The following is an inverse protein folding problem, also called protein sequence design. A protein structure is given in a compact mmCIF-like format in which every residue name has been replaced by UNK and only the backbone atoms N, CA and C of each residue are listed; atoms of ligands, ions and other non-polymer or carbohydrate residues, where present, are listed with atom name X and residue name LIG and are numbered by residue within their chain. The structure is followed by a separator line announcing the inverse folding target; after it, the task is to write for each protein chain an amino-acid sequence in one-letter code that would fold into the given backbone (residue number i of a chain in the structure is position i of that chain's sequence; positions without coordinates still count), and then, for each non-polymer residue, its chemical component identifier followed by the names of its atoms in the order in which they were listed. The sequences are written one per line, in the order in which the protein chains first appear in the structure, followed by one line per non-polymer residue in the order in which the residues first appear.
data_IF_503680888205
#
_entry.id   IF_503680888205
#
_cell.length_a   1.000
_cell.length_b   1.000
_cell.length_c   1.000
_cell.angle_alpha   90.00
_cell.angle_beta   90.00
_cell.angle_gamma   90.00
#
_symmetry.space_group_name_H-M   'P 1'
#
loop_
_entity.id
_entity.type
_entity.pdbx_description
1 polymer ?
#
# COMPACT_ATOMS: atom_id res chain seq x y z
N UNK A 1 -22.87 -31.73 -31.88
CA UNK A 1 -22.95 -31.05 -30.84
C UNK A 1 -22.61 -31.15 -29.32
N UNK A 2 -22.94 -32.76 -28.52
CA UNK A 2 -22.39 -32.49 -27.48
C UNK A 2 -20.27 -32.67 -27.10
N UNK A 3 -20.12 -32.89 -28.15
CA UNK A 3 -18.21 -32.47 -27.52
C UNK A 3 -17.86 -31.34 -27.03
N UNK A 4 -18.28 -30.33 -28.22
CA UNK A 4 -17.57 -29.37 -27.48
C UNK A 4 -17.91 -28.70 -26.02
N UNK A 5 -19.43 -29.16 -25.41
CA UNK A 5 -20.02 -28.97 -24.36
C UNK A 5 -18.94 -29.51 -23.18
N UNK A 6 -18.58 -30.65 -23.26
CA UNK A 6 -17.80 -31.12 -22.39
C UNK A 6 -16.13 -30.99 -22.40
N UNK A 7 -15.57 -30.52 -23.77
CA UNK A 7 -14.27 -30.20 -24.10
C UNK A 7 -14.07 -28.33 -23.12
N UNK A 8 -15.12 -27.65 -23.46
CA UNK A 8 -15.19 -26.21 -22.93
C UNK A 8 -15.53 -26.26 -21.31
N UNK A 9 -15.87 -27.31 -20.80
CA UNK A 9 -16.34 -27.48 -19.68
C UNK A 9 -14.93 -27.68 -18.67
N UNK A 10 -13.98 -28.96 -19.07
CA UNK A 10 -12.95 -29.11 -18.78
C UNK A 10 -12.40 -27.91 -18.55
N UNK A 11 -11.76 -27.11 -19.99
CA UNK A 11 -11.13 -25.84 -20.21
C UNK A 11 -11.30 -24.83 -18.85
N UNK A 12 -12.75 -24.63 -18.60
CA UNK A 12 -13.11 -23.52 -17.58
C UNK A 12 -12.68 -24.01 -16.33
N UNK A 13 -12.62 -25.28 -16.04
CA UNK A 13 -12.57 -25.87 -14.65
C UNK A 13 -10.70 -25.62 -14.56
N UNK A 14 -10.13 -26.01 -15.51
CA UNK A 14 -8.13 -25.62 -15.74
C UNK A 14 -8.19 -23.87 -15.62
N UNK A 15 -8.97 -23.04 -16.44
CA UNK A 15 -8.90 -21.78 -15.96
C UNK A 15 -9.04 -21.20 -14.73
N UNK A 16 -10.35 -21.61 -14.07
CA UNK A 16 -10.92 -21.68 -12.51
C UNK A 16 -9.39 -21.41 -11.90
N UNK A 17 -9.29 -23.01 -12.54
CA UNK A 17 -7.80 -23.37 -10.80
C UNK A 17 -6.73 -22.01 -11.47
N UNK A 18 -6.21 -21.98 -12.54
CA UNK A 18 -4.89 -20.28 -13.23
C UNK A 18 -5.62 -19.70 -12.16
N UNK A 19 -6.64 -18.99 -12.30
CA UNK A 19 -7.18 -17.73 -12.08
C UNK A 19 -7.49 -18.05 -10.37
N UNK A 20 -7.29 -18.85 -9.68
CA UNK A 20 -7.37 -19.10 -8.32
C UNK A 20 -6.14 -18.57 -7.81
N UNK A 21 -4.99 -19.42 -8.16
CA UNK A 21 -3.56 -19.60 -8.29
C UNK A 21 -3.19 -17.91 -8.30
N UNK A 22 -3.56 -17.59 -9.42
CA UNK A 22 -3.29 -15.96 -9.60
C UNK A 22 -3.98 -14.77 -8.31
N UNK A 23 -5.07 -15.42 -8.33
CA UNK A 23 -5.59 -14.73 -7.06
C UNK A 23 -4.41 -14.66 -5.75
N UNK A 24 -4.11 -15.33 -5.19
CA UNK A 24 -3.38 -16.03 -4.03
C UNK A 24 -1.90 -15.14 -4.51
N UNK A 25 -1.18 -15.66 -5.65
CA UNK A 25 0.45 -15.06 -5.80
C UNK A 25 -0.22 -13.33 -5.85
N UNK A 26 -1.50 -12.45 -6.97
CA UNK A 26 -1.35 -10.73 -6.05
C UNK A 26 -1.55 -11.20 -4.93
N UNK A 27 -2.35 -11.52 -3.99
CA UNK A 27 -2.25 -11.70 -2.62
C UNK A 27 -0.61 -11.37 -1.84
N UNK A 28 0.27 -12.50 -1.89
CA UNK A 28 1.37 -12.41 -1.69
C UNK A 28 2.55 -11.20 -2.41
N UNK A 29 2.28 -10.96 -3.58
CA UNK A 29 3.47 -9.37 -3.81
C UNK A 29 2.42 -8.34 -3.13
N UNK A 30 1.06 -7.92 -2.96
CA UNK A 30 0.68 -6.89 -2.31
C UNK A 30 1.04 -6.79 -0.65
N UNK A 31 1.33 -8.08 -0.24
CA UNK A 31 2.38 -8.58 0.87
C UNK A 31 3.54 -7.75 1.14
N UNK A 32 3.85 -8.17 -0.70
CA UNK A 32 5.49 -7.95 -0.14
C UNK A 32 5.48 -6.49 -0.87
N UNK A 33 4.86 -5.70 -1.21
CA UNK A 33 5.09 -4.49 -1.68
C UNK A 33 4.72 -3.53 -0.09
N UNK A 34 3.53 -4.08 0.48
CA UNK A 34 3.47 -3.63 2.09
C UNK A 34 5.06 -3.86 2.58
N UNK A 35 5.65 -4.37 3.35
CA UNK A 35 6.94 -4.59 3.33
C UNK A 35 7.65 -3.92 2.49
N UNK A 36 8.30 -3.44 1.62
CA UNK A 36 9.27 -2.55 0.79
C UNK A 36 8.69 -1.42 1.40
N UNK A 37 7.12 -0.90 1.17
CA UNK A 37 7.29 0.36 1.53
C UNK A 37 7.32 0.83 3.28
N UNK A 38 7.02 -0.08 4.19
CA UNK A 38 7.63 -0.14 5.87
C UNK A 38 8.76 0.04 6.07
N UNK A 39 9.96 -1.01 5.10
CA UNK A 39 11.43 -1.14 5.23
C UNK A 39 11.64 0.17 5.10
N UNK A 40 11.23 0.78 3.69
CA UNK A 40 11.69 2.23 3.46
C UNK A 40 11.42 3.22 4.45
N UNK A 41 10.53 3.15 4.85
CA UNK A 41 9.92 3.72 5.79
C UNK A 41 10.96 4.30 6.68
N UNK A 42 11.20 2.63 7.79
CA UNK A 42 11.33 2.58 8.75
C UNK A 42 13.05 2.89 8.70
N UNK A 43 13.55 2.59 7.38
CA UNK A 43 15.33 2.91 7.36
C UNK A 43 15.34 4.56 6.87
N UNK A 44 14.41 4.97 6.44
CA UNK A 44 14.08 6.65 5.85
C UNK A 44 14.20 7.18 7.69
N UNK A 45 13.59 7.07 8.49
CA UNK A 45 13.32 7.14 10.33
C UNK A 45 14.63 7.03 10.67
N UNK A 46 15.15 5.78 10.65
CA UNK A 46 16.73 5.67 11.00
C UNK A 46 17.55 6.96 10.66
N UNK A 47 17.57 6.99 9.54
CA UNK A 47 18.00 8.19 9.17
C UNK A 47 18.10 9.33 9.85
N UNK A 48 17.24 9.62 9.80
CA UNK A 48 16.74 11.38 10.51
C UNK A 48 16.72 11.10 12.28
N UNK A 49 16.74 10.26 12.74
CA UNK A 49 16.95 10.38 14.06
C UNK A 49 18.23 10.45 14.55
N UNK A 50 19.00 8.96 13.82
CA UNK A 50 20.28 8.82 14.17
C UNK A 50 21.31 9.00 13.46
N UNK A 51 21.36 9.43 11.71
CA UNK A 51 22.40 9.77 11.45
C UNK A 51 22.96 11.27 11.62
N UNK A 52 24.14 11.27 12.24
CA UNK A 52 24.70 12.60 12.78
C UNK A 52 24.92 13.83 11.60
N UNK A 53 24.44 14.84 11.07
CA UNK A 53 24.07 15.53 10.34
C UNK A 53 25.69 16.55 9.93
N UNK A 54 26.69 16.23 11.62
CA UNK A 54 28.02 16.84 11.57
C UNK A 54 29.26 16.07 11.33
N UNK A 55 29.36 14.58 10.89
CA UNK A 55 30.10 13.75 10.41
C UNK A 55 30.16 13.27 9.12
N UNK A 56 31.03 13.77 8.21
CA UNK A 56 31.37 13.71 7.11
C UNK A 56 32.46 12.06 7.31
N UNK A 57 31.92 10.88 7.37
CA UNK A 57 32.77 9.76 7.74
C UNK A 57 32.62 8.59 6.59
N UNK A 58 32.73 8.53 5.10
CA UNK A 58 33.63 7.37 4.59
C UNK A 58 33.04 5.98 4.99
N UNK A 59 31.75 5.54 4.58
CA UNK A 59 31.76 4.35 4.03
C UNK A 59 29.78 4.94 3.94
N UNK A 60 29.38 5.25 2.59
CA UNK A 60 28.22 5.55 2.49
C UNK A 60 27.53 4.68 2.04
N UNK A 61 27.09 3.64 2.25
CA UNK A 61 25.61 2.48 1.87
C UNK A 61 24.33 3.83 2.19
N UNK A 62 24.70 4.96 1.57
CA UNK A 62 23.68 6.00 1.42
C UNK A 62 22.43 5.48 0.85
N UNK A 63 21.11 5.19 2.01
CA UNK A 63 20.12 4.65 1.74
C UNK A 63 19.66 5.77 0.54
N UNK A 64 19.51 5.57 -0.61
CA UNK A 64 18.70 5.88 -1.81
C UNK A 64 17.04 5.73 -2.10
N UNK A 65 16.12 6.94 -1.47
CA UNK A 65 15.09 6.70 -1.69
C UNK A 65 14.33 6.27 -3.12
N UNK A 66 15.30 6.66 -4.04
CA UNK A 66 14.57 6.75 -5.31
C UNK A 66 15.17 4.76 -5.81
N UNK A 67 16.01 4.68 -5.48
CA UNK A 67 15.93 2.98 -5.59
C UNK A 67 14.80 1.91 -4.96
N UNK A 68 14.62 2.66 -3.81
CA UNK A 68 13.38 1.72 -3.54
C UNK A 68 12.15 2.34 -3.90
N UNK A 69 11.76 3.28 -4.51
CA UNK A 69 10.95 3.80 -5.41
C UNK A 69 10.72 2.97 -6.71
N UNK A 70 12.07 2.98 -7.41
CA UNK A 70 12.10 1.80 -7.94
C UNK A 70 12.00 0.55 -8.60
N UNK A 71 12.22 0.01 -7.33
CA UNK A 71 12.39 -1.30 -7.12
C UNK A 71 10.88 -1.34 -6.64
N UNK A 72 9.87 -0.42 -5.91
CA UNK A 72 8.52 -0.41 -5.90
C UNK A 72 7.56 -0.64 -7.19
N UNK A 73 7.60 0.20 -7.69
CA UNK A 73 7.19 0.68 -8.96
C UNK A 73 7.51 -0.83 -9.71
N UNK A 74 8.96 -1.07 -9.83
CA UNK A 74 8.96 -2.77 -11.04
C UNK A 74 8.27 -3.79 -10.54
N UNK A 75 7.70 -3.95 -8.92
CA UNK A 75 6.64 -4.73 -8.41
C UNK A 75 5.09 -4.09 -8.95
N UNK A 76 4.98 -2.65 -9.20
CA UNK A 76 3.74 -2.66 -9.44
C UNK A 76 3.56 -2.97 -10.72
N UNK A 77 4.49 -2.43 -11.71
CA UNK A 77 4.14 -3.11 -13.02
C UNK A 77 4.15 -4.50 -13.17
N UNK A 78 4.88 -5.50 -12.14
CA UNK A 78 4.48 -6.95 -12.10
C UNK A 78 3.29 -7.63 -12.02
N UNK A 79 3.00 -6.59 -11.08
CA UNK A 79 1.35 -7.28 -10.28
C UNK A 79 0.47 -7.17 -11.56
N UNK A 80 0.58 -5.31 -11.96
CA UNK A 80 -0.46 -5.17 -13.04
C UNK A 80 -0.28 -5.99 -14.23
N UNK A 81 0.74 -6.42 -14.55
CA UNK A 81 0.99 -7.70 -15.87
C UNK A 81 -0.07 -9.27 -15.47
N UNK A 82 0.38 -9.74 -14.03
CA UNK A 82 -0.48 -10.72 -13.77
C UNK A 82 -1.76 -10.19 -13.69
N UNK A 83 -2.61 -9.21 -13.39
CA UNK A 83 -3.72 -8.77 -13.24
C UNK A 83 -4.41 -8.31 -14.72
N UNK A 84 -3.86 -8.25 -16.01
CA UNK A 84 -4.05 -8.04 -17.24
C UNK A 84 -4.00 -9.63 -17.77
N UNK A 85 -3.35 -10.39 -17.41
CA UNK A 85 -3.17 -11.78 -17.60
C UNK A 85 -4.42 -12.79 -16.64
N UNK A 86 -5.14 -12.29 -15.51
CA UNK A 86 -5.83 -12.98 -15.01
C UNK A 86 -7.21 -12.20 -15.63
N UNK A 87 -7.66 -10.67 -16.18
CA UNK A 87 -8.84 -10.77 -16.69
C UNK A 87 -9.07 -10.95 -17.97
N UNK A 88 -7.96 -11.57 -18.96
CA UNK A 88 -8.18 -11.99 -20.42
C UNK A 88 -8.37 -13.12 -19.77
N UNK A 89 -8.10 -13.96 -18.75
CA UNK A 89 -8.32 -15.51 -18.41
C UNK A 89 -9.84 -15.58 -18.31
N UNK A 90 -10.21 -14.56 -17.75
CA UNK A 90 -11.63 -14.61 -16.90
C UNK A 90 -12.65 -14.01 -18.32
N UNK A 91 -12.09 -13.14 -18.85
CA UNK A 91 -13.07 -13.30 -20.34
C UNK A 91 -13.07 -14.46 -21.07
N UNK A 92 -11.80 -15.05 -21.36
CA UNK A 92 -11.78 -16.25 -22.04
C UNK A 92 -12.88 -17.40 -21.30
N UNK A 93 -12.77 -17.27 -20.11
CA UNK A 93 -13.64 -18.53 -19.26
C UNK A 93 -14.90 -18.18 -19.47
N UNK A 94 -15.31 -16.91 -19.49
CA UNK A 94 -16.67 -16.15 -19.36
C UNK A 94 -17.27 -16.72 -21.35
N UNK A 95 -16.02 -16.57 -21.95
CA UNK A 95 -16.62 -17.06 -23.69
C UNK A 95 -16.84 -18.60 -23.72
N UNK A 96 -16.20 -19.42 -22.97
CA UNK A 96 -16.51 -21.07 -22.81
C UNK A 96 -17.81 -21.05 -21.84
N UNK A 97 -18.00 -20.69 -21.16
CA UNK A 97 -18.89 -21.07 -20.18
C UNK A 97 -20.59 -20.94 -21.21
N UNK A 98 -20.16 -19.98 -21.83
CA UNK A 98 -21.60 -19.46 -23.04
C UNK A 98 -21.40 -20.31 -24.31
N UNK A 99 -20.31 -20.89 -24.60
CA UNK A 99 -20.29 -22.26 -25.77
C UNK A 99 -20.23 -20.64 -26.85
N UNK A 100 -19.70 -19.85 -26.66
CA UNK A 100 -19.45 -19.14 -27.95
C UNK A 100 -18.44 -19.50 -29.02
N UNK A 101 -18.86 -19.56 -30.30
CA UNK A 101 -17.93 -20.14 -31.05
C UNK A 101 -16.21 -19.31 -31.14
N UNK A 102 -15.62 -19.78 -31.05
CA UNK A 102 -14.00 -19.39 -30.97
C UNK A 102 -13.16 -20.68 -31.44
N UNK A 103 -12.46 -19.81 -33.17
CA UNK A 103 -11.59 -20.71 -33.53
C UNK A 103 -10.80 -21.13 -32.89
N UNK A 104 -9.72 -20.42 -31.62
CA UNK A 104 -8.90 -21.24 -31.01
C UNK A 104 -9.06 -20.66 -30.14
N UNK A 105 -8.72 -21.24 -28.80
CA UNK A 105 -8.83 -20.37 -27.24
C UNK A 105 -7.37 -19.50 -27.51
N UNK A 106 -6.49 -20.48 -27.60
CA UNK A 106 -5.03 -19.99 -27.24
C UNK A 106 -4.62 -18.21 -28.29
N UNK A 107 -5.19 -18.24 -29.97
CA UNK A 107 -5.18 -17.36 -30.72
C UNK A 107 -5.91 -15.69 -29.82
N UNK A 108 -7.09 -16.61 -29.72
CA UNK A 108 -8.35 -15.45 -28.81
C UNK A 108 -7.38 -15.05 -27.59
N UNK A 109 -6.36 -15.76 -26.64
CA UNK A 109 -5.82 -15.57 -25.80
C UNK A 109 -4.80 -14.50 -25.81
N UNK A 110 -3.42 -15.06 -27.07
CA UNK A 110 -2.73 -14.11 -27.25
C UNK A 110 -3.19 -12.57 -27.67
N UNK A 111 -4.11 -12.89 -28.80
CA UNK A 111 -4.80 -11.56 -29.10
C UNK A 111 -4.53 -10.44 -27.93
N UNK A 112 -5.59 -11.26 -26.96
CA UNK A 112 -6.62 -10.21 -26.21
C UNK A 112 -5.31 -9.99 -25.34
N UNK A 113 -4.46 -10.78 -24.63
CA UNK A 113 -3.27 -10.47 -24.05
C UNK A 113 -2.36 -9.40 -24.59
N UNK A 114 -2.33 -8.88 -25.77
CA UNK A 114 -1.72 -8.10 -26.58
C UNK A 114 -2.33 -6.82 -26.65
N UNK A 115 -3.44 -6.87 -27.12
CA UNK A 115 -4.36 -5.73 -26.73
C UNK A 115 -4.57 -4.89 -25.45
N UNK A 116 -4.86 -5.73 -24.41
CA UNK A 116 -5.00 -5.26 -22.98
C UNK A 116 -3.23 -4.69 -22.59
N UNK A 117 -2.22 -5.24 -23.22
CA UNK A 117 -1.01 -4.75 -22.91
C UNK A 117 -0.40 -3.33 -23.32
N UNK A 118 -1.01 -3.38 -24.31
CA UNK A 118 -0.81 -2.20 -25.31
C UNK A 118 -1.47 -1.11 -25.25
N UNK A 119 -2.84 -1.10 -24.84
CA UNK A 119 -3.70 -0.66 -23.66
C UNK A 119 -3.07 0.12 -22.63
N UNK A 120 -2.49 -0.97 -21.51
CA UNK A 120 -1.78 -0.14 -20.66
C UNK A 120 -0.70 0.50 -20.39
N UNK A 121 0.49 -0.23 -21.66
CA UNK A 121 0.82 0.83 -22.14
C UNK A 121 1.20 2.32 -22.98
N UNK A 122 0.02 2.68 -23.36
CA UNK A 122 -0.13 3.42 -23.92
C UNK A 122 -0.59 4.61 -23.01
N UNK A 123 -0.98 4.48 -21.91
CA UNK A 123 -1.35 5.12 -20.66
C UNK A 123 0.48 5.84 -20.46
N UNK A 124 1.08 7.34 -20.30
CA UNK A 124 1.62 8.02 -19.89
C UNK A 124 2.09 7.41 -18.21
N UNK A 125 3.33 6.81 -18.16
CA UNK A 125 3.99 6.31 -16.72
C UNK A 125 3.23 7.27 -15.63
N UNK A 126 2.99 8.47 -15.91
CA UNK A 126 3.21 9.53 -14.67
C UNK A 126 1.35 9.51 -14.06
N UNK A 127 0.35 8.69 -15.30
CA UNK A 127 -0.36 9.02 -14.83
C UNK A 127 -0.98 7.41 -13.95
N UNK A 128 -0.40 6.57 -14.42
CA UNK A 128 -0.37 5.12 -14.23
C UNK A 128 0.13 5.19 -12.88
N UNK A 129 1.05 5.78 -12.24
CA UNK A 129 1.47 6.28 -10.96
C UNK A 129 1.15 6.95 -10.49
N UNK A 130 0.19 8.03 -10.24
CA UNK A 130 -0.53 8.93 -9.88
C UNK A 130 -1.62 8.69 -9.30
N UNK A 131 -2.64 7.39 -10.25
CA UNK A 131 -3.46 6.84 -9.50
C UNK A 131 -3.92 5.37 -9.05
N UNK A 132 -2.59 5.09 -8.88
CA UNK A 132 -2.02 4.11 -8.38
C UNK A 132 -2.26 4.20 -6.70
N UNK A 133 -3.11 3.52 -6.00
CA UNK A 133 -3.80 3.63 -4.80
C UNK A 133 -2.07 2.88 -3.84
N UNK A 134 -1.41 2.25 -4.33
CA UNK A 134 -0.62 1.37 -3.56
C UNK A 134 0.78 2.61 -3.68
N UNK A 135 0.96 2.98 -4.63
CA UNK A 135 2.25 4.44 -4.82
C UNK A 135 1.81 5.50 -4.39
N UNK A 136 0.27 5.82 -3.54
CA UNK A 136 0.18 7.05 -2.94
C UNK A 136 0.52 6.81 -1.74
N UNK A 137 0.22 5.25 -1.46
CA UNK A 137 0.49 4.96 0.29
C UNK A 137 1.64 5.05 0.29
N UNK A 138 2.72 4.41 -0.58
CA UNK A 138 4.38 4.60 -0.20
C UNK A 138 4.58 6.03 -0.35
N UNK A 139 4.61 6.89 -1.24
CA UNK A 139 4.78 7.70 -1.00
C UNK A 139 4.38 8.57 0.10
N UNK A 140 2.66 8.91 0.64
CA UNK A 140 2.57 8.91 1.67
C UNK A 140 3.32 8.89 2.75
N UNK A 141 3.40 7.58 3.32
CA UNK A 141 4.03 6.84 4.51
C UNK A 141 5.34 7.31 4.45
N UNK A 142 6.00 7.93 3.43
CA UNK A 142 7.18 8.27 3.43
C UNK A 142 7.47 9.56 3.65
N UNK A 143 6.46 10.53 3.09
CA UNK A 143 6.01 11.96 3.29
C UNK A 143 6.13 12.12 4.89
N UNK A 144 5.01 11.56 5.54
CA UNK A 144 5.05 11.28 6.55
C UNK A 144 6.09 11.50 7.97
N UNK A 145 7.11 10.52 7.08
CA UNK A 145 8.37 10.43 8.11
C UNK A 145 9.61 11.95 8.42
N UNK A 146 9.09 12.86 6.91
CA UNK A 146 9.98 14.39 7.66
C UNK A 146 8.88 15.70 7.84
N UNK A 147 7.70 14.86 7.71
CA UNK A 147 6.39 16.27 7.60
C UNK A 147 5.49 15.62 8.35
N UNK A 148 5.65 16.00 9.51
CA UNK A 148 4.53 15.93 10.70
C UNK A 148 2.91 15.93 10.54
N UNK A 149 2.17 15.68 10.30
CA UNK A 149 0.84 16.53 10.72
C UNK A 149 0.48 17.44 9.10
N UNK A 150 1.52 17.17 8.30
CA UNK A 150 1.53 18.09 6.82
C UNK A 150 0.76 17.44 5.72
N UNK A 151 -0.40 17.67 4.92
CA UNK A 151 -0.71 17.37 3.80
C UNK A 151 0.17 16.92 2.88
N UNK A 152 0.46 15.61 2.21
CA UNK A 152 1.53 15.59 0.71
C UNK A 152 1.16 16.42 -0.32
N UNK A 153 2.16 16.88 -0.28
CA UNK A 153 1.77 17.65 -2.22
C UNK A 153 1.35 16.39 -3.25
N UNK A 154 0.92 17.60 -3.94
CA UNK A 154 -0.09 16.41 -5.33
C UNK A 154 0.75 15.77 -5.56
N UNK A 155 0.21 14.49 -6.16
CA UNK A 155 0.94 13.39 -6.10
C UNK A 155 1.17 12.83 -8.02
N UNK A 156 -0.09 13.82 -8.55
CA UNK A 156 0.14 13.86 -10.17
C UNK A 156 1.21 14.88 -10.55
N UNK A 157 1.71 16.03 -9.95
CA UNK A 157 2.59 17.23 -9.67
C UNK A 157 4.10 15.97 -9.67
N UNK A 158 3.97 15.59 -8.80
CA UNK A 158 5.50 14.77 -8.12
C UNK A 158 5.61 13.94 -9.69
N UNK A 159 4.44 12.62 -9.74
CA UNK A 159 4.88 11.93 -10.81
C UNK A 159 5.38 12.30 -12.10
N UNK A 160 4.11 13.52 -12.36
CA UNK A 160 4.66 14.21 -13.61
C UNK A 160 6.11 14.88 -13.71
N UNK A 161 6.23 15.15 -12.96
CA UNK A 161 8.10 15.49 -12.91
C UNK A 161 8.94 14.83 -13.27
N UNK A 162 8.54 13.47 -12.23
CA UNK A 162 9.55 12.65 -12.30
C UNK A 162 9.74 11.41 -13.46
N UNK A 163 8.01 11.11 -13.93
CA UNK A 163 8.20 10.28 -14.84
C UNK A 163 7.38 10.21 -16.13
N UNK A 164 7.35 11.89 -16.51
CA UNK A 164 6.46 12.52 -17.39
C UNK A 164 7.30 13.12 -18.84
N UNK A 165 8.79 12.73 -18.66
CA UNK A 165 9.94 12.92 -19.57
C UNK A 165 9.81 11.58 -20.37
N UNK A 166 9.20 10.42 -20.03
CA UNK A 166 9.60 8.79 -21.22
C UNK A 166 8.77 9.20 -22.23
N UNK A 167 7.52 10.23 -22.56
CA UNK A 167 6.95 10.11 -23.39
C UNK A 167 6.84 11.29 -24.76
N UNK A 168 7.77 10.71 -25.70
CA UNK A 168 8.03 11.35 -26.71
C UNK A 168 6.44 11.59 -27.50
N UNK A 169 5.62 11.70 -27.01
CA UNK A 169 3.94 12.31 -26.91
C UNK A 169 4.25 13.52 -26.97
N UNK A 170 3.49 14.32 -27.85
CA UNK A 170 3.33 15.61 -28.18
C UNK A 170 2.82 16.58 -26.54
N UNK A 171 3.60 17.63 -26.24
CA UNK A 171 3.53 18.34 -25.22
C UNK A 171 1.78 19.37 -24.94
N UNK A 172 1.21 18.98 -26.19
CA UNK A 172 -0.13 19.51 -26.48
C UNK A 172 -1.13 19.47 -26.86
N UNK A 173 -1.22 18.76 -26.34
CA UNK A 173 -3.13 18.13 -25.73
C UNK A 173 -3.12 17.99 -24.40
N UNK A 174 -3.19 18.57 -23.92
CA UNK A 174 -3.45 18.77 -22.14
C UNK A 174 -4.53 19.45 -21.87
N UNK A 175 -6.06 18.25 -21.81
CA UNK A 175 -7.25 18.63 -21.36
C UNK A 175 -7.17 18.30 -19.96
N UNK A 176 -7.56 19.11 -19.16
CA UNK A 176 -7.78 19.21 -17.31
C UNK A 176 -8.70 18.00 -16.79
N UNK A 177 -8.69 16.87 -17.15
CA UNK A 177 -9.64 16.07 -16.50
C UNK A 177 -9.16 15.70 -14.87
N UNK A 178 -10.00 16.72 -14.58
CA UNK A 178 -9.68 16.77 -12.42
C UNK A 178 -10.82 15.57 -12.48
N UNK A 179 -10.31 14.84 -11.66
CA UNK A 179 -11.55 13.88 -10.87
C UNK A 179 -10.48 13.19 -10.12
N UNK A 180 -10.36 13.40 -8.47
CA UNK A 180 -11.19 13.00 -7.57
C UNK A 180 -10.30 12.99 -6.16
N UNK A 181 -10.88 14.21 -5.41
CA UNK A 181 -10.64 14.35 -3.97
C UNK A 181 -10.56 13.47 -2.97
N UNK A 182 -9.56 13.15 -2.74
CA UNK A 182 -9.57 12.19 -1.49
C UNK A 182 -9.23 12.93 -0.26
N UNK A 183 -9.93 13.60 0.10
CA UNK A 183 -10.11 14.16 1.41
C UNK A 183 -9.61 13.52 2.47
N UNK A 184 -8.48 13.37 2.66
CA UNK A 184 -7.94 12.83 4.24
C UNK A 184 -8.25 13.49 5.13
N UNK A 185 -9.09 13.68 6.45
CA UNK A 185 -9.48 14.67 7.33
C UNK A 185 -7.88 14.30 8.10
N UNK A 186 -7.42 15.46 8.63
CA UNK A 186 -6.45 15.10 9.21
C UNK A 186 -6.82 15.04 10.94
N UNK A 187 -7.54 14.26 11.40
CA UNK A 187 -8.11 13.54 12.63
C UNK A 187 -6.62 13.66 13.46
N UNK A 188 -6.38 14.61 14.49
CA UNK A 188 -5.79 14.63 15.16
C UNK A 188 -5.46 13.40 16.14
N UNK A 189 -4.44 12.23 16.13
CA UNK A 189 -4.76 11.13 16.62
C UNK A 189 -3.57 10.97 18.12
N UNK A 190 -4.58 10.90 19.11
CA UNK A 190 -3.83 10.94 20.54
C UNK A 190 -2.75 9.83 20.66
N UNK A 191 -1.72 9.92 21.32
CA UNK A 191 -1.09 9.24 21.29
C UNK A 191 -0.61 8.19 22.73
N UNK A 192 -2.28 8.69 23.52
CA UNK A 192 -2.87 7.96 24.70
C UNK A 192 -3.83 6.97 24.78
N UNK A 193 -3.14 5.57 24.68
CA UNK A 193 -4.06 4.77 25.13
C UNK A 193 -5.39 4.85 25.59
N UNK A 194 -6.46 4.47 25.16
CA UNK A 194 -7.72 4.90 25.64
C UNK A 194 -7.50 3.60 26.75
N UNK A 195 -7.23 2.26 26.79
CA UNK A 195 -7.17 1.13 27.51
C UNK A 195 -6.45 1.40 28.86
N UNK A 196 -4.90 1.71 28.20
CA UNK A 196 -3.66 2.01 29.59
C UNK A 196 -3.73 3.43 30.33
N UNK A 197 -4.00 4.35 29.84
CA UNK A 197 -4.15 6.10 29.76
C UNK A 197 -2.90 6.65 29.81
N UNK A 198 -1.98 5.60 29.06
CA UNK A 198 -0.37 5.87 29.05
C UNK A 198 -0.03 5.94 27.45
N UNK A 199 0.96 6.95 27.15
CA UNK A 199 1.55 6.89 25.78
C UNK A 199 1.15 5.51 25.42
N UNK A 200 0.70 5.27 24.10
CA UNK A 200 0.41 3.87 23.47
C UNK A 200 1.89 3.15 23.20
N UNK A 201 2.20 1.48 23.56
CA UNK A 201 3.35 0.80 23.18
C UNK A 201 2.59 -0.11 22.40
N UNK A 202 3.29 -0.50 21.10
CA UNK A 202 2.80 -1.29 20.05
C UNK A 202 1.76 -0.93 19.64
N UNK A 203 1.35 0.47 18.82
CA UNK A 203 -0.12 0.79 18.69
C UNK A 203 -0.64 -0.03 17.76
N UNK A 204 -2.30 -0.59 17.57
CA UNK A 204 -2.54 -1.66 17.01
C UNK A 204 -3.56 -0.57 16.72
N UNK A 205 -4.55 -0.28 15.25
CA UNK A 205 -5.57 0.04 14.92
C UNK A 205 -6.26 -1.00 14.10
N UNK A 206 -8.01 -0.97 14.37
CA UNK A 206 -8.85 -1.11 14.23
C UNK A 206 -9.45 -1.26 13.04
N UNK A 207 -9.45 -2.21 11.98
CA UNK A 207 -10.32 -1.75 10.04
C UNK A 207 -11.31 -1.44 10.41
N UNK A 208 -12.11 -2.06 11.68
CA UNK A 208 -13.97 -1.31 11.69
C UNK A 208 -13.69 0.13 11.80
N UNK A 209 -13.53 1.13 13.09
CA UNK A 209 -13.39 1.94 13.41
C UNK A 209 -12.40 2.80 13.59
N UNK A 210 -11.36 2.55 12.88
CA UNK A 210 -10.28 3.10 12.64
C UNK A 210 -9.30 3.74 14.23
N UNK A 211 -10.25 3.27 15.39
CA UNK A 211 -9.50 3.68 16.34
C UNK A 211 -8.25 2.97 16.48
N UNK A 212 -7.34 3.33 17.77
CA UNK A 212 -5.77 3.17 18.21
C UNK A 212 -5.82 2.20 19.44
N UNK A 213 -4.85 1.52 20.08
CA UNK A 213 -4.86 1.42 21.48
C UNK A 213 -3.80 0.24 21.27
N UNK A 214 -3.04 0.68 22.41
CA UNK A 214 -1.74 -0.19 22.81
C UNK A 214 -2.18 -1.79 22.78
N UNK A 215 -0.99 -3.12 22.43
CA UNK A 215 -0.73 -4.16 22.03
C UNK A 215 -1.65 -5.11 23.14
N UNK A 216 -2.17 -4.57 24.53
CA UNK A 216 -2.42 -4.99 25.62
C UNK A 216 -4.27 -5.42 25.40
N UNK A 217 -4.70 -4.55 24.20
CA UNK A 217 -5.89 -4.99 23.73
C UNK A 217 -6.13 -6.14 23.52
N UNK A 218 -5.06 -7.01 22.39
CA UNK A 218 -4.87 -8.53 22.03
C UNK A 218 -5.19 -9.49 23.15
N UNK A 219 -4.77 -9.16 24.55
CA UNK A 219 -5.06 -9.87 25.62
C UNK A 219 -6.39 -9.56 26.47
N UNK A 220 -7.05 -8.28 26.34
CA UNK A 220 -8.34 -7.95 26.52
C UNK A 220 -9.04 -8.94 25.52
N UNK A 221 -9.27 -9.01 24.45
CA UNK A 221 -10.05 -9.50 23.68
C UNK A 221 -9.62 -11.10 23.60
N UNK A 222 -8.55 -12.17 24.27
CA UNK A 222 -8.48 -13.36 24.50
C UNK A 222 -9.11 -14.00 25.38
N UNK A 223 -9.08 -12.79 26.34
CA UNK A 223 -9.82 -13.45 27.90
C UNK A 223 -11.12 -13.00 27.46
N UNK A 224 -11.85 -12.05 26.87
CA UNK A 224 -13.26 -12.47 26.16
C UNK A 224 -13.84 -14.06 25.94
N UNK A 225 -15.02 -14.29 26.40
CA UNK A 225 -15.62 -15.57 26.15
C UNK A 225 -15.96 -15.21 24.62
N UNK A 226 -16.47 -14.08 24.18
CA UNK A 226 -16.67 -13.60 22.88
C UNK A 226 -16.05 -13.59 21.79
N UNK A 227 -14.61 -13.74 21.73
CA UNK A 227 -13.08 -13.47 21.32
C UNK A 227 -13.14 -12.12 20.90
N UNK A 228 -14.12 -11.14 21.27
CA UNK A 228 -14.45 -10.28 20.51
C UNK A 228 -14.77 -9.06 21.80
N UNK A 229 -14.72 -7.57 21.63
CA UNK A 229 -14.68 -6.04 22.67
C UNK A 229 -15.74 -5.82 22.11
N UNK A 230 -16.07 -4.55 22.88
CA UNK A 230 -16.67 -3.14 22.28
C UNK A 230 -15.24 -2.35 22.40
N UNK A 231 -15.63 -1.31 21.42
CA UNK A 231 -14.41 -0.57 20.95
C UNK A 231 -14.28 0.15 22.15
N UNK A 232 -13.09 0.28 23.00
CA UNK A 232 -12.73 1.23 24.20
C UNK A 232 -12.53 2.91 24.02
N UNK A 233 -12.72 2.88 23.01
CA UNK A 233 -13.00 4.41 22.77
C UNK A 233 -14.45 4.74 22.91
N UNK A 234 -14.58 6.12 24.09
CA UNK A 234 -15.82 6.74 24.46
C UNK A 234 -16.81 6.65 23.53
N UNK A 235 -18.19 6.40 23.25
CA UNK A 235 -18.79 6.65 22.20
C UNK A 235 -19.05 5.96 20.86
N UNK A 236 -17.77 4.72 20.84
CA UNK A 236 -18.13 4.70 19.39
C UNK A 236 -18.61 2.71 19.81
N UNK A 237 -19.60 2.45 19.00
CA UNK A 237 -20.15 1.43 19.21
C UNK A 237 -19.73 -0.13 18.24
N UNK A 238 -18.91 0.18 17.66
CA UNK A 238 -18.40 -0.88 17.20
C UNK A 238 -17.68 -2.04 17.70
N UNK A 239 -17.90 -3.35 17.60
CA UNK A 239 -16.81 -4.29 17.95
C UNK A 239 -15.75 -4.51 17.81
N UNK A 240 -14.65 -4.98 18.45
CA UNK A 240 -13.33 -5.21 18.05
C UNK A 240 -12.74 -7.03 18.48
N UNK A 241 -13.00 -7.35 17.09
CA UNK A 241 -12.05 -8.69 17.16
C UNK A 241 -10.38 -8.82 17.16
N UNK A 242 -9.66 -9.88 16.85
CA UNK A 242 -8.17 -9.91 16.72
C UNK A 242 -7.85 -10.24 15.06
N UNK A 243 -8.98 -10.71 14.53
CA UNK A 243 -8.88 -10.29 12.79
C UNK A 243 -9.46 -8.62 12.64
N UNK A 244 -9.65 -7.65 13.54
CA UNK A 244 -9.70 -6.46 13.30
C UNK A 244 -8.71 -5.84 13.40
N UNK A 245 -7.83 -6.21 14.07
CA UNK A 245 -6.53 -5.42 14.24
C UNK A 245 -5.25 -5.72 13.60
N UNK A 246 -4.84 -4.30 13.34
CA UNK A 246 -3.29 -4.39 12.09
C UNK A 246 -2.64 -3.37 13.32
N UNK A 247 -1.26 -3.55 12.78
CA UNK A 247 -0.38 -2.55 13.47
C UNK A 247 -0.52 -1.25 13.01
N UNK A 248 -0.41 -0.13 13.48
CA UNK A 248 -0.42 0.76 13.23
C UNK A 248 0.87 1.83 13.43
N UNK A 249 1.57 0.90 12.30
CA UNK A 249 3.37 1.58 12.34
C UNK A 249 2.89 3.52 11.65
N UNK A 250 2.40 3.48 11.29
CA UNK A 250 2.26 5.31 11.44
C UNK A 250 2.07 6.16 12.71
N UNK A 251 1.27 5.81 13.89
CA UNK A 251 1.22 6.17 15.45
C UNK A 251 2.57 5.26 15.96
N UNK A 252 3.22 4.72 15.61
CA UNK A 252 4.69 3.80 16.31
C UNK A 252 5.12 4.62 15.76
N UNK A 253 5.97 5.46 14.54
CA UNK A 253 6.64 5.48 14.51
C UNK A 253 6.42 7.58 15.37
N UNK A 254 5.62 8.16 14.82
CA UNK A 254 4.86 9.15 15.44
C UNK A 254 5.58 9.06 17.16
N UNK A 255 4.52 7.97 18.05
CA UNK A 255 5.10 8.21 19.15
C UNK A 255 7.08 7.94 19.73
N UNK A 256 7.86 7.45 18.74
CA UNK A 256 8.99 7.10 18.44
C UNK A 256 9.61 8.23 18.78
N UNK A 257 9.44 8.98 17.29
CA UNK A 257 10.00 10.26 17.28
C UNK A 257 9.53 11.45 18.41
N UNK A 258 8.73 11.34 18.68
CA UNK A 258 7.98 12.07 20.49
C UNK A 258 9.02 11.93 21.18
N UNK A 259 9.60 10.75 21.71
CA UNK A 259 10.18 9.84 22.85
C UNK A 259 11.72 10.17 22.33
N UNK A 260 12.10 10.39 21.32
CA UNK A 260 13.32 10.90 20.67
C UNK A 260 13.49 12.29 20.95
N UNK A 261 12.90 13.32 20.68
CA UNK A 261 13.04 14.40 21.06
C UNK A 261 12.91 15.24 22.60
N UNK A 262 12.13 14.10 23.33
CA UNK A 262 11.99 14.25 24.67
C UNK A 262 12.76 14.19 25.07
N UNK A 263 13.61 12.67 24.85
CA UNK A 263 15.14 12.40 24.94
C UNK A 263 16.44 13.45 25.13
N UNK A 264 16.43 14.06 23.99
CA UNK A 264 17.31 14.96 23.38
C UNK A 264 17.14 16.30 24.37
N UNK A 265 15.64 16.80 24.21
CA UNK A 265 15.77 17.99 25.10
C UNK A 265 16.14 17.35 26.35
N UNK A 266 16.05 16.78 27.17
CA UNK A 266 16.26 16.23 28.59
C UNK A 266 17.86 16.13 28.23
N UNK A 267 18.39 15.81 27.45
CA UNK A 267 20.12 15.89 27.67
C UNK A 267 20.67 17.29 27.49
N UNK A 268 20.15 17.54 26.69
CA UNK A 268 20.43 19.32 26.75
C UNK A 268 20.42 20.09 27.76
N UNK A 269 19.14 19.94 28.29
CA UNK A 269 18.82 20.78 29.57
C UNK A 269 19.85 19.92 31.00
N UNK A 270 20.23 18.54 30.78
CA UNK A 270 20.99 18.00 31.89
C UNK A 270 22.35 19.01 31.40
N UNK A 271 23.22 18.85 30.65
CA UNK A 271 24.18 19.42 30.10
C UNK A 271 24.43 21.10 30.14
N UNK A 272 23.14 21.48 29.85
CA UNK A 272 23.14 23.18 30.61
C UNK A 272 23.59 23.33 32.04
N UNK A 273 23.13 22.78 32.90
CA UNK A 273 23.59 22.74 34.09
C UNK A 273 24.27 22.02 35.07
N UNK A 274 25.30 20.91 34.20
CA UNK A 274 26.61 20.65 34.32
C UNK A 274 27.80 21.63 34.40
#
# INVERSE_FOLDING_TARGET
MKGNSIENMVMVNKLSAIINEQFKLLGDMNKSLNYIKELAADKLEYIELYQDKSKSTTNKSSFNIDDYEQNFIQKINDIEKIDIQKKVIEDIKQKLNMNEEMNSVNKEYDKKLEEEQERFLSQSRYKRYAANKEFQEFRETLWDVKNEGRTMPSLVAYTRQKYGYDDEMDIDNLEEEDDDNIIITNRQESFICPITKRIMNDPLISKTCKHSYSSVIKEIIKENNERRIECPVAGCIHYVSLNDLRPNKLLARKIRRKRFLEMEEEMEEREKYE
#
